data_IF_016991940586
#
_entry.id   IF_016991940586
#
_cell.length_a   1.000
_cell.length_b   1.000
_cell.length_c   1.000
_cell.angle_alpha   90.00
_cell.angle_beta   90.00
_cell.angle_gamma   90.00
#
_symmetry.space_group_name_H-M   'P 1'
#
loop_
_entity.id
_entity.type
_entity.pdbx_description
1 polymer ?
#
# COMPACT_ATOMS: atom_id res chain seq x y z
N UNK A 1 -9.08 9.71 5.40
CA UNK A 1 -7.93 11.15 4.51
C UNK A 1 -8.59 12.20 4.06
N UNK A 2 -9.59 11.82 3.43
CA UNK A 2 -9.81 13.65 2.62
C UNK A 2 -10.67 14.45 3.82
N UNK A 3 -11.32 13.74 4.41
CA UNK A 3 -11.83 14.66 5.52
C UNK A 3 -11.10 15.12 6.63
N UNK A 4 -9.96 14.25 6.82
CA UNK A 4 -9.01 15.40 7.78
C UNK A 4 -8.19 16.41 7.16
N UNK A 5 -7.80 16.24 5.68
CA UNK A 5 -7.19 17.23 4.86
C UNK A 5 -7.88 18.97 5.03
N UNK A 6 -9.78 18.27 4.53
CA UNK A 6 -10.76 19.37 4.43
C UNK A 6 -10.60 20.25 5.58
N UNK A 7 -10.61 19.67 7.02
CA UNK A 7 -10.97 19.67 8.13
C UNK A 7 -9.57 20.96 8.22
N UNK A 8 -8.75 20.51 8.56
CA UNK A 8 -7.28 21.17 8.80
C UNK A 8 -6.89 21.95 8.21
N UNK A 9 -6.95 21.69 6.70
CA UNK A 9 -7.08 22.92 5.58
C UNK A 9 -7.80 24.35 6.05
N UNK A 10 -9.26 23.81 6.51
CA UNK A 10 -10.16 24.85 6.98
C UNK A 10 -9.69 25.89 8.10
N UNK A 11 -9.17 24.80 9.37
CA UNK A 11 -9.03 25.30 10.37
C UNK A 11 -7.71 26.30 10.33
N UNK A 12 -6.75 25.78 9.31
CA UNK A 12 -5.60 26.42 9.39
C UNK A 12 -5.78 28.21 8.30
N UNK A 13 -6.62 28.10 7.89
CA UNK A 13 -6.38 28.92 6.31
C UNK A 13 -8.10 29.70 7.32
N UNK A 14 -8.33 29.93 8.36
CA UNK A 14 -9.41 30.66 9.33
C UNK A 14 -8.87 32.12 9.32
N UNK A 15 -9.06 33.50 8.65
CA UNK A 15 -8.86 34.23 8.49
C UNK A 15 -8.30 35.02 9.72
N UNK A 16 -7.54 36.37 10.21
CA UNK A 16 -6.91 36.51 11.79
C UNK A 16 -6.84 35.70 12.88
N UNK A 17 -6.62 34.05 12.61
CA UNK A 17 -5.95 33.13 13.49
C UNK A 17 -4.70 32.70 13.57
N UNK A 18 -3.90 32.35 13.99
CA UNK A 18 -3.09 32.01 14.52
C UNK A 18 -2.74 30.54 14.36
N UNK A 19 -3.84 29.67 13.52
CA UNK A 19 -3.94 28.45 14.27
C UNK A 19 -3.08 27.29 14.16
N UNK A 20 -2.77 26.42 14.69
CA UNK A 20 -1.83 25.76 14.97
C UNK A 20 -2.04 24.02 14.64
N UNK A 21 -2.06 22.85 14.05
CA UNK A 21 -2.47 21.46 14.18
C UNK A 21 -0.98 21.09 14.74
N UNK A 22 -1.48 20.58 16.22
CA UNK A 22 -0.34 19.33 16.37
C UNK A 22 -1.14 18.26 16.16
N UNK A 23 0.08 17.37 15.49
CA UNK A 23 -0.36 15.77 15.01
C UNK A 23 0.46 15.21 15.90
N UNK A 24 0.17 13.78 16.42
CA UNK A 24 0.73 12.76 17.05
C UNK A 24 0.35 11.70 16.52
N UNK A 25 1.45 10.50 16.49
CA UNK A 25 0.80 9.11 16.48
C UNK A 25 1.73 8.35 17.51
N UNK A 26 0.96 7.21 17.68
CA UNK A 26 1.84 5.85 18.77
C UNK A 26 3.06 5.90 18.30
N UNK A 27 4.53 5.08 19.05
CA UNK A 27 5.35 4.56 18.38
C UNK A 27 5.15 3.43 17.48
N UNK A 28 5.72 4.14 16.39
CA UNK A 28 5.56 3.20 15.32
C UNK A 28 4.72 3.67 13.79
N UNK A 29 3.86 4.36 14.50
CA UNK A 29 2.72 5.78 13.30
C UNK A 29 3.46 6.29 13.09
N UNK A 30 5.18 7.04 12.72
CA UNK A 30 5.40 7.59 12.45
C UNK A 30 5.50 7.91 10.57
N UNK A 31 5.42 6.29 10.02
CA UNK A 31 5.27 6.75 8.36
C UNK A 31 3.61 7.09 8.14
N UNK A 32 2.46 7.32 9.08
CA UNK A 32 1.59 7.51 8.69
C UNK A 32 1.08 8.87 8.56
N UNK A 33 2.15 9.52 10.25
CA UNK A 33 2.43 10.75 10.32
C UNK A 33 2.93 11.55 8.98
N UNK A 34 3.74 10.95 8.89
CA UNK A 34 4.89 11.31 7.65
C UNK A 34 3.95 11.84 6.32
N UNK A 35 3.12 10.59 6.06
CA UNK A 35 2.43 10.64 4.88
C UNK A 35 1.29 11.56 5.04
N UNK A 36 0.71 11.74 6.00
CA UNK A 36 -0.75 12.59 6.45
C UNK A 36 -0.12 14.18 6.20
N UNK A 37 1.29 14.27 7.12
CA UNK A 37 1.20 15.87 6.60
C UNK A 37 1.99 16.30 5.30
N UNK A 38 2.89 15.34 4.82
CA UNK A 38 2.89 15.18 3.14
C UNK A 38 1.67 15.19 2.25
N UNK A 39 0.84 14.68 2.69
CA UNK A 39 -0.73 14.98 1.91
C UNK A 39 -1.60 16.52 2.19
N UNK A 40 -1.14 16.96 3.63
CA UNK A 40 -1.38 17.89 3.64
C UNK A 40 -0.64 19.41 3.03
N UNK A 41 0.35 19.27 3.26
CA UNK A 41 1.00 20.40 2.34
C UNK A 41 0.49 20.04 0.89
N UNK A 42 1.12 19.18 0.25
CA UNK A 42 -0.06 18.92 -0.52
C UNK A 42 -1.33 19.44 -1.15
N UNK A 43 -2.16 18.66 -0.56
CA UNK A 43 -3.57 19.44 -0.52
C UNK A 43 -3.75 20.88 -0.33
N UNK A 44 -2.74 21.82 0.56
CA UNK A 44 -2.37 23.45 0.27
C UNK A 44 -2.03 23.74 -0.76
N UNK A 45 -1.96 23.15 -1.31
CA UNK A 45 -0.83 23.96 -2.59
C UNK A 45 0.58 24.39 -1.86
N UNK A 46 1.45 24.41 -1.14
CA UNK A 46 2.53 24.61 -0.15
C UNK A 46 3.76 24.25 -1.20
N UNK A 47 3.42 22.76 -1.47
CA UNK A 47 4.76 21.93 -2.06
C UNK A 47 4.01 21.61 -3.34
N UNK A 48 4.86 21.00 -4.50
CA UNK A 48 4.69 20.63 -5.28
C UNK A 48 5.48 18.87 -5.39
N UNK A 49 5.14 17.88 -6.21
CA UNK A 49 6.26 17.02 -6.11
C UNK A 49 5.97 16.25 -5.06
N UNK A 50 5.19 15.02 -4.98
CA UNK A 50 4.37 14.01 -4.04
C UNK A 50 6.05 13.39 -3.66
N UNK A 51 6.51 12.89 -4.57
CA UNK A 51 7.78 12.35 -4.01
C UNK A 51 9.19 13.14 -3.17
N UNK A 52 8.72 14.28 -3.85
CA UNK A 52 10.13 15.69 -3.16
C UNK A 52 9.57 16.13 -1.58
N UNK A 53 8.06 15.96 -1.51
CA UNK A 53 7.18 16.05 0.00
C UNK A 53 7.57 15.13 0.43
N UNK A 54 7.45 14.12 0.26
CA UNK A 54 7.46 13.54 1.39
C UNK A 54 8.51 12.95 1.57
N UNK A 55 9.50 12.66 0.93
CA UNK A 55 11.08 12.90 1.28
C UNK A 55 11.77 13.27 2.23
N UNK A 56 10.86 15.10 2.17
CA UNK A 56 11.06 16.37 3.19
C UNK A 56 10.79 15.47 4.46
N UNK A 57 9.51 15.49 4.71
CA UNK A 57 9.07 14.99 5.38
C UNK A 57 9.67 14.28 6.48
N UNK A 58 9.73 12.84 5.77
CA UNK A 58 10.36 11.75 6.24
C UNK A 58 12.41 11.98 6.79
N UNK A 59 12.41 13.32 6.18
CA UNK A 59 13.83 13.39 6.82
C UNK A 59 14.05 14.14 8.17
N UNK A 60 12.27 14.55 8.52
CA UNK A 60 12.61 15.03 9.91
C UNK A 60 12.26 14.12 11.06
N UNK A 61 12.46 13.18 10.60
CA UNK A 61 12.78 11.93 11.60
C UNK A 61 14.24 11.46 11.29
N UNK A 62 15.01 10.85 12.23
CA UNK A 62 16.14 10.32 12.38
C UNK A 62 16.01 9.12 11.68
N UNK A 63 16.89 8.57 10.59
CA UNK A 63 16.56 7.98 9.59
C UNK A 63 16.96 6.11 10.49
N UNK A 64 17.56 6.29 11.42
CA UNK A 64 17.62 4.92 12.14
C UNK A 64 16.21 4.84 13.19
N UNK A 65 15.80 5.16 13.53
CA UNK A 65 14.27 5.31 13.87
C UNK A 65 13.52 4.68 13.19
N UNK A 66 13.67 4.87 11.55
CA UNK A 66 12.19 4.73 10.61
C UNK A 66 12.74 2.84 10.44
N UNK A 67 13.69 2.07 10.57
CA UNK A 67 13.95 1.11 10.57
C UNK A 67 13.64 0.23 11.72
N UNK A 68 13.26 0.87 12.67
CA UNK A 68 13.43 0.35 14.74
C UNK A 68 11.08 0.88 14.61
N UNK A 69 10.79 1.73 14.12
CA UNK A 69 9.52 2.19 13.85
C UNK A 69 8.34 1.18 12.91
N UNK A 70 9.04 0.91 12.00
CA UNK A 70 8.05 0.19 10.84
C UNK A 70 9.05 -0.88 10.15
N UNK A 71 8.76 -2.23 10.54
CA UNK A 71 9.40 -2.72 9.52
C UNK A 71 9.88 -3.20 8.03
N UNK A 72 8.17 -2.45 7.59
CA UNK A 72 8.11 -2.32 5.84
C UNK A 72 8.60 -0.97 6.04
N UNK A 73 8.86 -0.83 4.35
CA UNK A 73 8.90 0.71 3.94
C UNK A 73 7.63 0.80 3.04
N UNK A 74 6.56 1.76 3.45
CA UNK A 74 5.15 2.50 2.97
C UNK A 74 5.53 3.03 2.24
N UNK A 75 6.65 4.08 1.77
CA UNK A 75 6.54 4.28 0.98
C UNK A 75 5.88 4.74 -0.35
N UNK A 76 6.07 3.52 -1.40
CA UNK A 76 5.77 3.18 -2.62
C UNK A 76 4.39 3.67 -2.19
N UNK A 77 3.21 2.77 -1.52
CA UNK A 77 1.95 3.26 -1.30
C UNK A 77 1.52 4.58 -0.73
N UNK A 78 2.54 4.81 -0.33
CA UNK A 78 2.03 6.35 0.65
C UNK A 78 2.54 7.09 -0.91
N UNK A 79 3.14 6.64 -1.68
CA UNK A 79 3.57 8.03 -2.58
C UNK A 79 2.59 8.12 -3.98
N UNK A 80 1.25 6.35 -4.10
CA UNK A 80 0.38 6.70 -4.63
C UNK A 80 -1.13 6.96 -3.95
N UNK A 81 -1.29 7.09 -3.26
CA UNK A 81 -2.02 7.93 -2.49
C UNK A 81 -1.76 9.50 -2.84
N UNK A 82 -1.01 10.21 -2.46
CA UNK A 82 -0.30 11.21 -2.83
C UNK A 82 -0.55 11.61 -3.75
N UNK A 83 -0.39 10.64 -5.02
CA UNK A 83 -0.78 10.96 -6.47
C UNK A 83 -2.50 11.54 -6.43
N UNK A 84 -3.19 10.66 -5.88
CA UNK A 84 -4.45 10.68 -5.66
C UNK A 84 -5.02 11.61 -5.21
N UNK A 85 -4.27 12.46 -4.10
CA UNK A 85 -4.33 13.49 -3.64
C UNK A 85 -4.42 14.44 -5.02
N UNK A 86 -2.94 14.78 -5.04
CA UNK A 86 -2.64 15.89 -6.11
C UNK A 86 -3.07 16.04 -7.71
N UNK A 87 -4.31 14.89 -7.75
CA UNK A 87 -4.84 14.67 -9.02
C UNK A 87 -6.24 15.51 -8.73
N UNK A 88 -6.47 15.61 -7.80
CA UNK A 88 -7.69 16.61 -7.63
C UNK A 88 -8.38 17.52 -8.59
N UNK A 89 -7.18 18.97 -8.70
CA UNK A 89 -7.81 19.48 -9.45
C UNK A 89 -8.40 19.23 -11.05
N UNK A 90 -8.27 17.89 -11.40
CA UNK A 90 -8.96 17.39 -13.00
C UNK A 90 -10.40 17.15 -12.47
N UNK A 91 -11.30 17.15 -11.93
CA UNK A 91 -12.64 16.97 -12.20
C UNK A 91 -13.21 17.65 -10.40
N UNK A 92 -14.29 18.13 -10.79
CA UNK A 92 -15.54 18.42 -10.07
C UNK A 92 -15.74 18.28 -8.96
N UNK A 93 -16.21 16.63 -9.01
CA UNK A 93 -16.39 15.91 -7.73
C UNK A 93 -15.40 14.75 -7.40
N UNK A 94 -14.48 15.45 -6.23
CA UNK A 94 -13.50 14.72 -5.64
C UNK A 94 -13.82 14.63 -4.16
N UNK A 95 -12.64 13.27 -3.34
CA UNK A 95 -12.94 12.10 -3.98
C UNK A 95 -13.71 11.48 -4.89
N UNK A 96 -13.08 10.58 -5.74
CA UNK A 96 -14.50 9.93 -6.70
C UNK A 96 -14.73 8.81 -5.77
N UNK A 97 -16.39 8.47 -5.91
CA UNK A 97 -17.06 7.62 -5.34
C UNK A 97 -16.24 6.23 -5.48
N UNK A 98 -16.82 5.61 -4.26
CA UNK A 98 -15.90 4.18 -4.19
C UNK A 98 -16.29 3.17 -5.48
N UNK A 99 -15.99 2.41 -6.54
CA UNK A 99 -16.26 1.60 -6.91
C UNK A 99 -16.07 0.24 -6.56
N UNK A 100 -16.59 -0.86 -6.50
CA UNK A 100 -16.75 -2.16 -6.76
C UNK A 100 -15.72 -2.54 -7.64
N UNK A 101 -14.90 -3.31 -7.37
CA UNK A 101 -13.59 -4.34 -8.33
C UNK A 101 -14.15 -5.54 -8.12
N UNK A 102 -13.87 -6.43 -8.79
CA UNK A 102 -13.81 -8.23 -8.78
C UNK A 102 -11.77 -8.52 -9.05
N UNK A 103 -11.46 -8.96 -8.12
CA UNK A 103 -10.28 -9.39 -8.18
C UNK A 103 -9.78 -10.36 -8.42
N UNK A 104 -9.71 -11.01 -9.64
CA UNK A 104 -9.68 -12.20 -10.34
C UNK A 104 -8.20 -13.25 -9.66
N UNK A 105 -7.45 -12.04 -10.22
CA UNK A 105 -5.98 -12.67 -9.56
C UNK A 105 -4.89 -11.47 -9.58
N UNK A 106 -3.27 -12.05 -8.98
CA UNK A 106 -2.26 -11.41 -8.83
C UNK A 106 -1.61 -12.03 -10.37
N UNK A 107 -0.63 -11.44 -10.74
CA UNK A 107 0.35 -12.28 -11.65
C UNK A 107 1.31 -11.45 -11.55
N UNK A 108 2.35 -12.55 -10.91
CA UNK A 108 3.96 -11.91 -10.67
C UNK A 108 4.37 -12.68 -11.77
N UNK A 109 5.60 -11.32 -12.43
CA UNK A 109 6.76 -11.92 -13.68
C UNK A 109 8.13 -11.27 -12.61
N UNK A 110 8.62 -12.25 -13.42
CA UNK A 110 10.33 -12.97 -12.55
C UNK A 110 10.26 -12.65 -11.31
N UNK A 111 9.73 -13.81 -10.78
CA UNK A 111 9.21 -14.12 -9.17
C UNK A 111 10.57 -13.55 -8.13
N UNK A 112 10.34 -12.81 -7.04
CA UNK A 112 12.01 -12.19 -6.15
C UNK A 112 12.24 -13.68 -5.37
N UNK A 113 13.86 -13.52 -5.38
CA UNK A 113 14.35 -14.52 -4.64
C UNK A 113 14.10 -14.90 -3.08
N UNK A 114 13.40 -15.42 -2.51
CA UNK A 114 13.41 -16.09 -1.51
C UNK A 114 13.81 -17.23 -1.56
N UNK A 115 13.63 -18.03 -0.28
CA UNK A 115 14.27 -19.66 0.20
C UNK A 115 16.04 -20.16 -0.21
N UNK A 116 16.58 -18.63 0.31
CA UNK A 116 17.81 -19.03 -0.42
C UNK A 116 18.68 -18.62 -1.67
N UNK A 117 17.30 -18.19 -2.19
CA UNK A 117 17.81 -17.68 -3.74
C UNK A 117 17.06 -18.76 -4.86
N UNK A 118 16.04 -19.52 -4.50
CA UNK A 118 15.53 -20.75 -4.54
C UNK A 118 14.08 -20.68 -5.64
N UNK A 119 13.63 -19.07 -5.06
CA UNK A 119 12.39 -19.01 -5.81
C UNK A 119 11.13 -18.52 -4.46
N UNK A 120 9.69 -19.08 -4.82
CA UNK A 120 8.91 -18.59 -3.80
C UNK A 120 8.10 -19.41 -3.36
N UNK A 121 6.88 -19.38 -2.39
CA UNK A 121 6.14 -20.14 -2.28
C UNK A 121 4.81 -19.06 -1.89
N UNK A 122 4.44 -18.67 -2.69
CA UNK A 122 3.11 -17.55 -2.34
C UNK A 122 2.19 -17.65 -2.15
N UNK A 123 1.62 -16.69 -0.88
CA UNK A 123 0.41 -17.10 -0.82
C UNK A 123 -0.65 -15.29 -0.33
N UNK A 124 -2.02 -14.83 -0.20
CA UNK A 124 -1.74 -13.71 -0.72
C UNK A 124 -2.97 -13.44 0.33
N UNK A 125 -3.38 -12.64 0.88
CA UNK A 125 -4.26 -12.05 1.77
C UNK A 125 -4.70 -10.77 1.39
N UNK A 126 -5.91 -10.32 1.59
CA UNK A 126 -6.47 -9.10 0.79
C UNK A 126 -7.43 -8.53 1.88
N UNK A 127 -7.09 -7.22 2.45
CA UNK A 127 -8.33 -6.57 3.15
C UNK A 127 -8.65 -5.50 3.06
N UNK A 128 -9.98 -5.35 3.00
CA UNK A 128 -10.92 -4.05 3.13
C UNK A 128 -12.10 -4.13 3.75
N UNK A 129 -12.67 -2.85 3.35
CA UNK A 129 -14.12 -2.49 3.82
C UNK A 129 -14.97 -3.88 3.55
N UNK A 130 -15.42 -4.21 4.89
CA UNK A 130 -16.71 -4.94 4.49
C UNK A 130 -18.06 -4.90 4.58
N UNK A 131 -18.16 -4.88 2.99
CA UNK A 131 -20.02 -4.52 2.71
C UNK A 131 -20.54 -5.26 3.07
N UNK A 132 -20.36 -5.91 4.27
CA UNK A 132 -21.96 -6.97 5.16
C UNK A 132 -22.09 -6.06 6.43
N UNK A 133 -21.07 -5.06 6.62
CA UNK A 133 -21.35 -4.49 7.88
C UNK A 133 -22.32 -3.37 7.88
N UNK A 134 -23.33 -3.31 8.59
CA UNK A 134 -24.17 -2.31 8.79
C UNK A 134 -23.67 -0.75 9.83
N UNK A 135 -22.75 -1.38 10.19
CA UNK A 135 -22.03 -0.24 11.27
C UNK A 135 -20.87 0.79 10.72
N UNK A 136 -21.05 1.72 11.03
CA UNK A 136 -19.83 3.15 10.69
C UNK A 136 -18.66 2.91 10.94
N UNK A 137 -18.47 1.40 11.32
CA UNK A 137 -16.65 1.02 12.16
C UNK A 137 -15.91 0.73 10.65
N UNK A 138 -15.15 1.74 10.23
CA UNK A 138 -14.27 1.33 9.40
C UNK A 138 -13.31 0.89 9.12
N UNK A 139 -13.36 -0.71 10.11
CA UNK A 139 -12.04 -1.20 10.05
C UNK A 139 -11.88 -2.12 8.98
N UNK A 140 -10.35 -2.39 8.44
CA UNK A 140 -10.37 -3.29 7.68
C UNK A 140 -10.26 -4.59 7.90
N UNK A 141 -11.05 -5.44 7.61
CA UNK A 141 -11.53 -7.03 7.62
C UNK A 141 -10.09 -7.73 6.69
N UNK A 142 -9.93 -8.89 7.03
CA UNK A 142 -9.45 -10.09 5.66
C UNK A 142 -10.57 -10.90 5.12
N UNK A 143 -10.48 -10.26 4.04
CA UNK A 143 -11.69 -10.32 2.60
C UNK A 143 -11.47 -11.75 2.16
N UNK A 144 -9.79 -11.74 1.70
CA UNK A 144 -9.24 -13.45 1.38
C UNK A 144 -7.89 -13.78 1.77
N UNK A 145 -7.91 -14.89 2.08
CA UNK A 145 -6.43 -15.51 2.23
C UNK A 145 -6.65 -17.10 0.93
N UNK A 146 -5.63 -16.69 1.12
CA UNK A 146 -4.99 -18.25 0.41
C UNK A 146 -4.29 -19.41 1.31
N UNK A 147 -4.50 -18.82 2.64
CA UNK A 147 -4.00 -19.41 3.73
C UNK A 147 -4.91 -20.75 3.86
N UNK A 148 -6.40 -20.63 3.72
CA UNK A 148 -7.58 -21.83 3.89
C UNK A 148 -6.83 -22.98 2.60
N UNK A 149 -6.02 -23.30 2.31
CA UNK A 149 -5.11 -23.99 1.30
C UNK A 149 -3.64 -24.05 1.57
N UNK A 150 -3.04 -23.50 2.69
CA UNK A 150 -1.68 -23.61 2.92
C UNK A 150 -1.06 -25.12 2.71
N UNK A 151 -1.34 -25.97 2.79
CA UNK A 151 -0.60 -27.60 2.28
C UNK A 151 -1.17 -27.83 0.89
N UNK A 152 -1.74 -26.75 -0.03
CA UNK A 152 -1.44 -26.83 -1.18
C UNK A 152 -0.65 -25.94 -1.85
N UNK A 153 0.03 -24.79 -1.16
CA UNK A 153 0.73 -23.76 -1.82
C UNK A 153 2.34 -23.92 -2.76
N UNK A 154 2.40 -23.96 -3.74
CA UNK A 154 2.98 -24.11 -4.73
C UNK A 154 4.60 -23.54 -4.85
N UNK A 155 5.45 -24.06 -4.72
CA UNK A 155 6.64 -24.00 -4.80
C UNK A 155 7.28 -23.47 -6.12
N UNK A 156 7.48 -22.12 -6.64
CA UNK A 156 8.07 -21.90 -7.67
C UNK A 156 8.84 -21.53 -8.01
N UNK A 157 10.51 -22.43 -8.20
CA UNK A 157 11.55 -21.99 -9.01
C UNK A 157 11.78 -20.73 -9.97
N UNK A 158 12.31 -20.07 -9.55
CA UNK A 158 12.73 -18.32 -10.42
C UNK A 158 13.37 -18.76 -12.09
N UNK A 159 14.08 -20.34 -11.98
CA UNK A 159 14.70 -20.79 -13.20
C UNK A 159 13.58 -21.64 -14.08
N UNK A 160 12.79 -21.91 -13.53
CA UNK A 160 11.31 -22.54 -14.02
C UNK A 160 10.73 -22.02 -14.60
N UNK A 161 10.21 -20.61 -13.62
CA UNK A 161 9.24 -19.95 -13.67
C UNK A 161 9.11 -18.49 -13.98
N UNK A 162 8.56 -17.84 -15.65
CA UNK A 162 8.60 -16.47 -15.57
C UNK A 162 7.65 -16.01 -15.37
N UNK A 163 6.33 -16.87 -15.27
CA UNK A 163 5.34 -15.67 -14.43
C UNK A 163 4.50 -16.88 -13.63
N UNK A 164 4.19 -16.75 -12.51
CA UNK A 164 3.12 -17.00 -11.54
C UNK A 164 1.74 -16.26 -11.60
N UNK A 165 0.65 -16.85 -11.67
CA UNK A 165 -0.53 -16.47 -11.83
C UNK A 165 -0.99 -17.16 -10.14
N UNK A 166 -1.66 -16.57 -9.31
CA UNK A 166 -2.28 -16.92 -8.22
C UNK A 166 -3.74 -16.42 -7.94
N UNK A 167 -4.66 -17.54 -8.69
CA UNK A 167 -6.12 -17.21 -8.75
C UNK A 167 -6.57 -16.56 -7.17
N UNK A 168 -7.21 -15.78 -7.05
CA UNK A 168 -8.02 -14.68 -5.69
C UNK A 168 -9.76 -15.00 -5.66
N UNK A 169 -10.56 -14.61 -7.03
CA UNK A 169 -11.55 -14.26 -7.15
C UNK A 169 -12.44 -13.80 -5.78
N UNK A 170 -12.18 -12.49 -5.41
CA UNK A 170 -12.68 -11.82 -4.11
C UNK A 170 -13.05 -10.27 -4.61
N UNK A 171 -14.60 -9.97 -4.41
CA UNK A 171 -14.89 -8.70 -4.76
C UNK A 171 -14.67 -7.71 -3.52
N UNK A 172 -13.95 -6.62 -3.68
CA UNK A 172 -13.26 -5.48 -3.02
C UNK A 172 -13.51 -4.01 -3.52
N UNK A 173 -13.61 -3.08 -2.66
CA UNK A 173 -14.29 -1.81 -2.80
C UNK A 173 -13.34 -1.00 -2.03
N UNK A 174 -13.22 0.71 -2.25
CA UNK A 174 -12.60 1.34 -1.34
C UNK A 174 -11.17 1.18 -1.26
N UNK A 175 -10.53 1.84 0.13
CA UNK A 175 -9.48 1.44 0.32
C UNK A 175 -9.00 -0.46 0.55
N UNK A 176 -8.03 -0.91 -0.51
CA UNK A 176 -7.83 -2.15 -0.06
C UNK A 176 -5.99 -2.67 0.35
N UNK A 177 -6.26 -3.23 0.84
CA UNK A 177 -4.62 -3.52 1.07
C UNK A 177 -4.16 -5.13 0.86
N UNK A 178 -3.65 -5.31 -0.10
CA UNK A 178 -2.99 -6.81 -0.64
C UNK A 178 -1.31 -6.82 -0.63
N UNK A 179 -1.62 -8.07 0.54
CA UNK A 179 0.03 -8.88 0.48
C UNK A 179 0.62 -9.87 0.06
N UNK A 180 1.86 -10.07 -0.02
CA UNK A 180 1.95 -11.39 -0.79
C UNK A 180 3.14 -11.91 0.00
N UNK A 181 3.34 -13.15 0.66
CA UNK A 181 3.75 -13.92 1.10
C UNK A 181 4.40 -14.66 1.00
N UNK A 182 5.52 -15.16 1.14
CA UNK A 182 6.42 -16.68 0.86
C UNK A 182 5.94 -17.74 2.03
N UNK A 183 5.58 -18.58 1.82
CA UNK A 183 5.33 -19.66 2.85
C UNK A 183 6.62 -20.55 2.88
N UNK A 184 7.59 -20.73 4.02
CA UNK A 184 8.74 -21.21 4.34
C UNK A 184 8.77 -22.94 3.98
N UNK A 185 9.48 -23.83 3.94
CA UNK A 185 9.23 -24.91 3.91
C UNK A 185 8.46 -25.99 4.82
N UNK A 186 8.58 -25.20 6.23
CA UNK A 186 8.02 -25.64 7.37
C UNK A 186 6.12 -25.61 6.98
N UNK A 187 5.69 -24.73 6.08
CA UNK A 187 4.73 -24.68 5.99
C UNK A 187 4.31 -23.77 7.18
N UNK A 188 4.73 -23.20 7.63
CA UNK A 188 4.09 -22.12 9.00
C UNK A 188 4.86 -21.03 9.21
N UNK A 189 5.93 -20.84 8.55
CA UNK A 189 6.84 -19.66 8.72
C UNK A 189 6.31 -18.83 7.06
N UNK A 190 5.93 -17.53 7.70
CA UNK A 190 5.43 -16.16 6.85
C UNK A 190 6.39 -15.40 6.69
N UNK A 191 6.84 -15.31 5.56
CA UNK A 191 7.87 -13.77 5.43
C UNK A 191 7.26 -13.49 3.91
N UNK A 192 7.07 -11.69 4.74
CA UNK A 192 6.23 -10.85 3.63
C UNK A 192 7.03 -10.58 2.75
N UNK A 193 6.77 -11.12 1.53
CA UNK A 193 7.34 -10.70 0.14
C UNK A 193 6.98 -9.19 -0.41
N UNK A 194 5.89 -8.59 -0.61
CA UNK A 194 5.62 -6.80 -0.51
C UNK A 194 4.35 -6.89 -0.08
N UNK A 195 3.55 -5.68 0.01
CA UNK A 195 2.35 -5.05 0.21
C UNK A 195 2.01 -4.23 -0.63
N UNK A 196 1.03 -3.68 -1.45
CA UNK A 196 0.44 -2.96 -1.85
C UNK A 196 -1.06 -2.73 -1.67
N UNK A 197 -1.09 -1.03 -1.41
CA UNK A 197 -2.43 -0.79 -0.54
C UNK A 197 -2.68 0.27 -2.07
N UNK A 198 -4.15 0.16 -2.77
CA UNK A 198 -4.52 1.24 -3.55
C UNK A 198 -5.70 1.35 -2.98
N UNK A 199 -6.67 1.84 -3.69
CA UNK A 199 -8.10 2.49 -4.11
C UNK A 199 -8.48 2.27 -4.73
N UNK A 200 -10.06 1.37 -5.51
CA UNK A 200 -10.53 0.78 -6.23
C UNK A 200 -11.31 1.97 -7.27
N UNK A 201 -11.35 3.09 -6.92
CA UNK A 201 -11.61 4.29 -7.91
C UNK A 201 -10.80 5.01 -8.52
N UNK A 202 -9.39 4.59 -7.88
CA UNK A 202 -8.63 5.59 -8.77
C UNK A 202 -7.39 4.11 -9.76
N UNK A 203 -8.44 3.46 -10.09
CA UNK A 203 -7.51 2.15 -11.10
C UNK A 203 -8.36 2.69 -12.44
N UNK A 204 -7.46 2.80 -13.82
CA UNK A 204 -7.41 2.72 -14.58
C UNK A 204 -7.56 1.45 -15.11
N UNK A 205 -8.89 0.86 -16.20
CA UNK A 205 -9.06 -0.53 -16.73
C UNK A 205 -9.11 -1.60 -16.02
N UNK A 206 -9.33 -1.34 -14.81
CA UNK A 206 -9.74 -2.67 -13.62
C UNK A 206 -7.74 -3.33 -13.31
N UNK A 207 -7.13 -2.37 -13.74
CA UNK A 207 -5.91 -3.17 -13.78
C UNK A 207 -4.89 -2.16 -12.98
N UNK A 208 -3.62 -3.06 -11.98
CA UNK A 208 -2.68 -2.33 -11.20
C UNK A 208 -1.17 -3.11 -11.42
N UNK A 209 -0.77 -2.25 -12.42
CA UNK A 209 0.62 -2.63 -13.01
C UNK A 209 1.30 -2.03 -12.04
N UNK A 210 2.29 -3.08 -11.55
CA UNK A 210 3.51 -2.36 -10.51
C UNK A 210 4.72 -3.07 -10.54
N UNK A 211 6.13 -2.41 -10.39
CA UNK A 211 7.36 -2.72 -10.39
C UNK A 211 8.18 -2.74 -9.00
N UNK A 212 9.11 -3.25 -8.87
CA UNK A 212 9.71 -3.41 -7.74
C UNK A 212 10.03 -1.96 -6.69
N UNK A 213 9.73 -1.03 -7.38
CA UNK A 213 9.75 0.32 -6.59
C UNK A 213 8.71 0.52 -6.56
N UNK A 214 7.42 -0.14 -6.77
CA UNK A 214 5.61 0.53 -6.65
C UNK A 214 5.25 -0.25 -5.53
N UNK A 215 5.84 -1.57 -5.08
CA UNK A 215 5.36 -2.41 -3.68
C UNK A 215 6.58 -1.72 -2.79
N UNK A 216 5.32 -1.85 -1.80
CA UNK A 216 5.81 -1.78 -0.11
C UNK A 216 6.97 -3.42 0.31
N UNK A 217 7.95 -3.05 0.28
CA UNK A 217 8.78 -4.18 0.98
C UNK A 217 9.73 -3.80 2.12
N UNK A 218 9.92 -4.99 3.00
CA UNK A 218 10.81 -5.17 4.20
C UNK A 218 11.91 -3.76 3.99
N UNK A 219 12.44 -3.07 4.90
CA UNK A 219 13.90 -2.00 4.67
C UNK A 219 14.83 -3.16 4.62
N UNK A 220 16.15 -3.16 3.29
CA UNK A 220 16.70 -3.48 2.34
C UNK A 220 16.13 -4.44 1.60
N UNK A 221 14.92 -5.15 1.65
CA UNK A 221 14.53 -6.22 0.99
C UNK A 221 14.63 -6.25 -0.32
N UNK A 222 15.05 -4.94 -0.79
CA UNK A 222 14.49 -4.59 -2.41
C UNK A 222 15.46 -5.23 -3.06
N UNK A 223 16.86 -5.72 -2.89
CA UNK A 223 17.85 -6.40 -3.47
C UNK A 223 17.30 -7.58 -3.79
N UNK A 224 16.04 -8.68 -2.78
CA UNK A 224 15.44 -9.73 -3.30
C UNK A 224 14.41 -9.59 -4.81
N UNK A 225 14.40 -8.38 -5.05
CA UNK A 225 13.45 -8.22 -6.25
C UNK A 225 13.92 -7.73 -7.33
N UNK A 226 14.31 -8.84 -8.68
CA UNK A 226 14.68 -8.46 -9.76
C UNK A 226 14.33 -7.09 -10.34
N UNK A 227 15.35 -6.28 -11.22
CA UNK A 227 15.07 -5.23 -11.80
C UNK A 227 13.47 -5.59 -12.77
N UNK A 228 13.77 -6.50 -12.80
CA UNK A 228 12.52 -6.36 -14.02
C UNK A 228 11.31 -7.05 -14.01
N UNK A 229 11.09 -7.34 -12.35
CA UNK A 229 10.01 -7.72 -11.44
C UNK A 229 8.80 -7.07 -11.58
N UNK A 230 7.36 -7.34 -12.37
CA UNK A 230 6.39 -7.03 -12.29
C UNK A 230 5.08 -7.75 -11.45
N UNK A 231 4.87 -7.09 -10.59
CA UNK A 231 2.97 -7.54 -10.08
C UNK A 231 2.18 -6.83 -11.09
N UNK A 232 1.30 -7.50 -11.29
CA UNK A 232 -0.32 -7.21 -11.80
C UNK A 232 -1.43 -7.67 -11.13
N UNK A 233 -2.63 -6.93 -11.04
CA UNK A 233 -2.88 -6.74 -9.84
C UNK A 233 -4.73 -6.63 -10.33
#
# INVERSE_FOLDING_TARGET
>A
MYHFLRSSESWLSLEGQQNVLLMHCERGGWPVLAFILAGLLLYRKQYSGEQKTLEMVYKQAPRQLLHLLSPLNPQPSQLRYLQYISRRDLGSDWPPLDTPLDLDCIILRVIPLFDGGRGCRPVVHIYGQDSSSTTATKSSKLLFSTSKTKKRARHYQQEECELVKIDIHCRVQGDVVLECIHLDNDLVREEMMFRVMFHTAFLRSNVLMLNRDEVDVLWGAKDQFPKEFKAEV
#
